data_IF_122585240591
#
_entry.id   IF_122585240591
#
_cell.length_a   1.000
_cell.length_b   1.000
_cell.length_c   1.000
_cell.angle_alpha   90.00
_cell.angle_beta   90.00
_cell.angle_gamma   90.00
#
_symmetry.space_group_name_H-M   'P 1'
#
loop_
_entity.id
_entity.type
_entity.pdbx_description
1 polymer ?
#
# COMPACT_ATOMS: atom_id res chain seq x y z
N UNK A 1 5.38 62.55 -23.83
CA UNK A 1 4.44 61.10 -24.59
C UNK A 1 5.29 60.40 -23.32
N UNK A 2 3.53 60.06 -22.78
CA UNK A 2 3.94 58.60 -21.73
C UNK A 2 4.47 57.32 -22.05
N UNK A 3 4.85 56.58 -21.48
CA UNK A 3 4.98 55.54 -20.96
C UNK A 3 3.99 54.65 -20.49
N UNK A 4 3.65 53.17 -21.20
CA UNK A 4 2.98 52.55 -20.41
C UNK A 4 3.11 50.88 -21.75
N UNK A 5 4.64 50.14 -21.94
CA UNK A 5 4.62 48.80 -22.03
C UNK A 5 4.79 47.66 -21.01
N UNK A 6 3.24 47.83 -20.18
CA UNK A 6 3.65 46.27 -19.25
C UNK A 6 2.27 46.24 -18.82
N UNK A 7 1.50 45.20 -19.43
CA UNK A 7 0.55 44.62 -19.01
C UNK A 7 0.21 43.15 -19.50
N UNK A 8 1.66 42.42 -19.77
CA UNK A 8 2.02 40.98 -20.20
C UNK A 8 2.22 40.26 -19.44
N UNK A 9 2.72 40.42 -17.97
CA UNK A 9 3.36 39.84 -17.21
C UNK A 9 2.98 39.61 -15.51
N UNK A 10 1.67 40.27 -15.56
CA UNK A 10 0.88 40.09 -14.16
C UNK A 10 -0.77 38.96 -13.80
N UNK A 11 0.09 38.23 -14.75
CA UNK A 11 -1.11 37.02 -15.00
C UNK A 11 -0.58 35.21 -14.44
N UNK A 12 0.80 35.23 -14.23
CA UNK A 12 1.29 34.05 -13.85
C UNK A 12 1.75 34.24 -12.19
N UNK A 13 1.34 35.14 -11.34
CA UNK A 13 1.52 35.24 -9.95
C UNK A 13 0.71 35.21 -9.54
N UNK A 14 -0.97 34.86 -9.80
CA UNK A 14 -2.37 34.90 -8.95
C UNK A 14 -2.03 33.60 -8.76
N UNK A 15 -1.80 33.33 -7.37
CA UNK A 15 -2.30 32.70 -6.24
C UNK A 15 -2.53 30.40 -6.89
N UNK A 16 -1.49 30.16 -6.63
CA UNK A 16 -1.26 28.82 -6.42
C UNK A 16 -1.86 28.75 -4.90
N UNK A 17 -3.12 28.47 -4.82
CA UNK A 17 -3.94 28.42 -3.87
C UNK A 17 -4.16 26.85 -3.66
N UNK A 18 -3.31 26.70 -2.76
CA UNK A 18 -2.95 25.29 -2.38
C UNK A 18 -4.17 24.78 -1.94
N UNK A 19 -4.29 23.07 -2.36
CA UNK A 19 -5.80 22.76 -2.33
C UNK A 19 -5.40 21.80 -1.32
N UNK A 20 -6.26 21.22 -0.58
CA UNK A 20 -6.04 20.31 0.83
C UNK A 20 -6.77 19.27 0.63
N UNK A 21 -5.62 18.02 0.60
CA UNK A 21 -6.62 16.87 0.94
C UNK A 21 -6.16 15.95 2.14
N UNK A 22 -7.14 15.16 2.75
CA UNK A 22 -7.21 14.55 3.91
C UNK A 22 -6.98 12.98 3.43
N UNK A 23 -5.28 12.41 3.58
CA UNK A 23 -5.37 10.96 3.56
C UNK A 23 -5.42 10.19 5.09
N UNK A 24 -6.33 9.70 5.24
CA UNK A 24 -6.73 8.73 6.26
C UNK A 24 -6.21 7.17 5.63
N UNK A 25 -5.25 6.31 7.04
CA UNK A 25 -4.98 4.92 6.72
C UNK A 25 -6.18 4.47 7.57
N UNK A 26 -6.91 3.73 7.27
CA UNK A 26 -7.60 2.66 7.83
C UNK A 26 -7.30 1.62 8.70
N UNK A 27 -8.32 1.27 9.34
CA UNK A 27 -7.89 0.16 10.53
C UNK A 27 -7.83 -1.04 9.64
N UNK A 28 -7.29 -2.15 10.14
CA UNK A 28 -7.41 -3.58 9.64
C UNK A 28 -8.50 -4.16 10.55
N UNK A 29 -9.78 -4.72 9.66
CA UNK A 29 -10.61 -5.29 10.07
C UNK A 29 -11.18 -6.37 9.25
N UNK A 30 -11.91 -7.50 9.41
CA UNK A 30 -12.64 -8.32 8.03
C UNK A 30 -13.87 -7.85 7.43
N UNK A 31 -14.40 -6.76 8.35
CA UNK A 31 -15.89 -6.17 8.58
C UNK A 31 -15.87 -5.21 7.96
N UNK A 32 -14.72 -4.95 7.76
CA UNK A 32 -14.35 -3.63 6.99
C UNK A 32 -14.58 -3.36 5.29
N UNK A 33 -15.68 -2.73 4.90
CA UNK A 33 -15.94 -2.89 3.59
C UNK A 33 -15.84 -1.58 3.59
N UNK A 34 -15.93 -1.48 1.52
CA UNK A 34 -16.35 0.25 1.51
C UNK A 34 -17.26 0.94 1.81
N UNK A 35 -18.58 0.19 2.45
CA UNK A 35 -19.39 1.10 2.57
C UNK A 35 -19.32 1.59 4.06
N UNK A 36 -18.59 0.69 5.02
CA UNK A 36 -18.75 1.35 6.63
C UNK A 36 -17.55 2.34 6.80
N UNK A 37 -16.13 2.02 5.87
CA UNK A 37 -15.50 2.47 5.69
C UNK A 37 -15.21 4.19 5.78
N UNK A 38 -16.09 4.62 5.87
CA UNK A 38 -16.44 5.89 5.40
C UNK A 38 -16.89 6.45 7.08
N UNK A 39 -17.38 5.79 7.88
CA UNK A 39 -17.21 6.08 9.20
C UNK A 39 -15.98 6.49 9.97
N UNK A 40 -15.56 7.13 11.38
CA UNK A 40 -14.99 7.41 11.49
C UNK A 40 -14.14 6.76 12.92
N UNK A 41 -15.36 5.36 12.94
CA UNK A 41 -14.41 4.39 13.87
C UNK A 41 -13.08 3.44 13.30
N UNK A 42 -13.39 3.15 11.90
CA UNK A 42 -12.44 2.68 11.05
C UNK A 42 -10.97 3.45 11.00
N UNK A 43 -11.13 5.06 11.48
CA UNK A 43 -9.87 5.63 11.10
C UNK A 43 -9.01 5.23 12.23
N UNK A 44 -7.73 5.19 11.52
CA UNK A 44 -6.09 4.34 12.35
C UNK A 44 -5.52 6.08 12.76
N UNK A 45 -5.28 6.53 11.74
CA UNK A 45 -4.70 7.67 11.40
C UNK A 45 -4.52 8.53 10.19
N UNK A 46 -5.23 10.30 10.35
CA UNK A 46 -5.43 11.00 9.85
C UNK A 46 -4.27 12.14 9.26
N UNK A 47 -3.97 12.27 8.20
CA UNK A 47 -3.29 13.30 7.28
C UNK A 47 -3.50 14.25 6.42
N UNK A 48 -3.61 15.64 7.15
CA UNK A 48 -3.98 16.60 6.10
C UNK A 48 -2.73 17.19 4.89
N UNK A 49 -3.14 17.17 3.85
CA UNK A 49 -1.46 17.36 2.74
C UNK A 49 -2.41 18.58 1.87
N UNK A 50 -1.45 19.44 1.76
CA UNK A 50 -0.96 21.09 1.03
C UNK A 50 -0.70 20.09 -0.42
N UNK A 51 -2.00 20.31 -1.27
CA UNK A 51 -1.37 19.69 -2.87
C UNK A 51 -1.90 20.75 -3.39
N UNK A 52 -1.20 21.10 -4.88
CA UNK A 52 -1.41 21.91 -6.18
C UNK A 52 -2.91 21.50 -6.07
N UNK A 53 -3.32 23.14 -6.84
CA UNK A 53 -4.70 23.54 -7.03
C UNK A 53 -5.13 22.23 -7.98
N UNK A 54 -4.36 21.49 -8.88
CA UNK A 54 -4.92 20.72 -10.48
C UNK A 54 -4.25 19.02 -10.27
N UNK A 55 -4.04 18.84 -8.83
CA UNK A 55 -3.43 17.77 -8.66
C UNK A 55 -4.35 16.62 -8.97
N UNK A 56 -5.45 16.72 -8.70
CA UNK A 56 -6.57 15.30 -9.31
C UNK A 56 -6.51 15.18 -10.68
N UNK A 57 -6.05 15.97 -11.44
CA UNK A 57 -5.81 15.89 -12.53
C UNK A 57 -4.78 14.76 -13.42
N UNK A 58 -3.61 14.51 -12.32
CA UNK A 58 -2.71 13.69 -12.55
C UNK A 58 -3.08 12.03 -12.53
N UNK A 59 -4.38 12.10 -11.84
CA UNK A 59 -5.13 10.84 -12.06
C UNK A 59 -6.28 10.56 -13.02
N UNK A 60 -6.66 11.78 -13.79
CA UNK A 60 -8.24 11.24 -14.64
C UNK A 60 -7.50 10.48 -15.70
N UNK A 61 -8.02 9.38 -15.97
CA UNK A 61 -7.90 8.50 -17.42
C UNK A 61 -8.50 9.14 -17.93
N UNK A 62 -7.62 9.82 -19.19
CA UNK A 62 -8.23 9.82 -20.68
C UNK A 62 -8.38 8.45 -21.31
N UNK A 63 -9.15 7.81 -21.19
CA UNK A 63 -9.71 6.83 -22.25
C UNK A 63 -10.55 5.80 -21.67
N UNK A 64 -12.14 6.24 -22.03
CA UNK A 64 -12.76 5.77 -22.94
C UNK A 64 -12.53 4.58 -23.38
N UNK A 65 -13.06 3.31 -22.31
CA UNK A 65 -12.97 2.25 -22.41
C UNK A 65 -13.95 1.38 -21.43
N UNK A 66 -15.09 0.99 -21.38
CA UNK A 66 -15.93 0.48 -20.42
C UNK A 66 -15.67 -0.74 -20.10
N UNK A 67 -14.65 -0.75 -19.34
CA UNK A 67 -14.20 -1.23 -18.30
C UNK A 67 -14.76 -0.43 -16.71
N UNK A 68 -15.90 -0.87 -16.83
CA UNK A 68 -16.42 -1.17 -15.43
C UNK A 68 -15.17 -2.06 -14.87
N UNK A 69 -14.38 -1.92 -14.88
CA UNK A 69 -13.65 -3.06 -13.95
C UNK A 69 -13.78 -3.42 -12.68
N UNK A 70 -14.73 -4.42 -13.65
CA UNK A 70 -15.68 -5.16 -12.44
C UNK A 70 -15.42 -5.16 -11.14
N UNK A 71 -15.91 -4.83 -9.84
CA UNK A 71 -14.97 -4.75 -8.57
C UNK A 71 -14.81 -6.07 -8.60
N UNK A 72 -13.25 -5.89 -8.39
CA UNK A 72 -12.54 -7.19 -8.38
C UNK A 72 -13.16 -7.82 -6.82
N UNK A 73 -13.06 -9.25 -7.37
CA UNK A 73 -13.86 -10.13 -5.99
C UNK A 73 -13.01 -9.59 -4.70
N UNK A 74 -11.89 -9.31 -4.60
CA UNK A 74 -10.89 -8.46 -4.07
C UNK A 74 -11.53 -7.22 -3.65
N UNK A 75 -11.72 -6.44 -2.83
CA UNK A 75 -11.69 -4.85 -2.69
C UNK A 75 -11.73 -5.21 -1.07
N UNK A 76 -10.07 -4.47 -0.52
CA UNK A 76 -9.91 -4.32 0.75
C UNK A 76 -9.32 -2.75 0.98
N UNK A 77 -10.51 -2.18 1.91
CA UNK A 77 -10.26 -0.96 2.30
C UNK A 77 -8.83 -0.89 2.91
N UNK A 78 -7.73 -0.15 2.33
CA UNK A 78 -6.52 0.55 3.57
C UNK A 78 -6.47 1.77 3.48
N UNK A 79 -6.83 2.79 2.76
CA UNK A 79 -6.91 3.80 2.83
C UNK A 79 -8.47 4.81 2.19
N UNK A 80 -8.34 5.95 2.88
CA UNK A 80 -9.35 6.95 2.57
C UNK A 80 -8.86 8.15 2.11
N UNK A 81 -9.15 8.98 1.27
CA UNK A 81 -8.61 9.94 0.49
C UNK A 81 -9.64 10.95 0.31
N UNK A 82 -9.76 12.24 1.11
CA UNK A 82 -11.36 12.97 1.34
C UNK A 82 -10.75 14.33 0.58
N UNK A 83 -11.10 14.68 -0.32
CA UNK A 83 -10.89 15.88 -0.79
C UNK A 83 -12.09 16.97 -0.71
N UNK A 84 -12.30 17.83 -1.27
CA UNK A 84 -13.64 18.88 -1.32
C UNK A 84 -14.24 17.95 -1.41
N UNK A 85 -14.69 17.69 -2.63
CA UNK A 85 -16.03 16.96 -3.13
C UNK A 85 -16.44 15.39 -3.12
N UNK A 86 -15.18 15.10 -2.95
CA UNK A 86 -15.31 13.56 -3.27
C UNK A 86 -14.29 13.08 -1.96
N UNK A 87 -14.81 11.30 -1.38
CA UNK A 87 -14.11 10.91 -0.70
C UNK A 87 -13.95 9.87 -1.33
N UNK A 88 -12.73 8.88 -1.74
CA UNK A 88 -11.94 7.85 -2.56
C UNK A 88 -12.10 6.81 -1.51
N UNK A 89 -12.19 5.26 -1.35
CA UNK A 89 -12.03 4.64 -0.76
C UNK A 89 -11.18 3.61 -1.87
N UNK A 90 -10.00 3.33 -1.38
CA UNK A 90 -8.19 2.62 -1.85
C UNK A 90 -8.14 1.16 -1.21
N UNK A 91 -8.37 0.54 -2.18
CA UNK A 91 -7.73 -0.76 -2.42
C UNK A 91 -6.26 -0.80 -2.84
N UNK A 92 -4.85 -0.40 -2.34
CA UNK A 92 -3.92 -0.28 -3.32
C UNK A 92 -3.28 -2.01 -3.56
N UNK A 93 -3.84 -2.68 -3.23
CA UNK A 93 -3.98 -4.74 -3.24
C UNK A 93 -4.66 -4.96 -4.43
N UNK A 94 -5.78 -4.85 -4.35
CA UNK A 94 -6.48 -5.35 -5.15
C UNK A 94 -6.45 -3.91 -6.48
N UNK A 95 -5.68 -2.80 -6.16
CA UNK A 95 -5.57 -1.99 -7.21
C UNK A 95 -7.07 -1.43 -7.81
N UNK A 96 -7.55 -0.95 -6.66
CA UNK A 96 -9.09 -0.26 -7.21
C UNK A 96 -9.46 1.08 -6.19
N UNK A 97 -10.14 1.34 -6.31
CA UNK A 97 -11.05 2.56 -5.82
C UNK A 97 -12.43 2.55 -6.03
N UNK A 98 -13.23 3.30 -4.67
CA UNK A 98 -14.57 3.63 -4.97
C UNK A 98 -14.73 4.59 -4.36
N UNK A 99 -15.48 5.71 -4.95
CA UNK A 99 -15.72 7.22 -4.98
C UNK A 99 -17.12 7.24 -4.02
N UNK A 100 -17.65 8.43 -3.21
CA UNK A 100 -18.76 8.66 -2.53
C UNK A 100 -18.56 10.44 -2.82
N UNK A 101 -20.02 10.91 -3.19
CA UNK A 101 -19.89 12.49 -3.31
C UNK A 101 -19.81 12.86 -1.31
N UNK A 102 -19.35 13.80 -1.06
CA UNK A 102 -19.19 14.54 -0.06
C UNK A 102 -20.50 15.62 0.21
N UNK A 103 -21.05 15.34 1.53
CA UNK A 103 -22.23 16.15 1.63
C UNK A 103 -21.60 17.78 1.88
N UNK A 104 -20.74 17.75 2.13
CA UNK A 104 -20.04 18.65 2.45
C UNK A 104 -18.53 18.81 2.28
N UNK A 105 -17.53 20.13 2.11
CA UNK A 105 -16.06 20.41 2.15
C UNK A 105 -15.74 18.99 2.99
N UNK A 106 -14.93 18.00 2.43
CA UNK A 106 -14.38 17.38 3.52
C UNK A 106 -14.66 16.31 4.23
N UNK A 107 -16.27 16.47 3.78
CA UNK A 107 -17.03 15.51 4.78
C UNK A 107 -18.07 14.54 3.95
N UNK A 108 -17.39 13.29 4.10
CA UNK A 108 -18.11 11.90 3.44
C UNK A 108 -19.41 12.20 3.64
N UNK A 109 -20.36 11.39 2.48
CA UNK A 109 -21.58 10.92 2.49
C UNK A 109 -21.68 9.40 1.55
N UNK A 110 -22.73 8.85 2.16
CA UNK A 110 -23.11 7.54 1.86
C UNK A 110 -23.48 7.29 0.21
N UNK A 111 -23.61 8.50 -0.55
CA UNK A 111 -23.50 8.52 -1.80
C UNK A 111 -22.65 7.95 -2.75
N UNK A 112 -22.94 6.61 -3.27
CA UNK A 112 -21.55 6.46 -4.31
C UNK A 112 -21.96 6.74 -5.76
N UNK A 113 -20.93 7.20 -6.52
CA UNK A 113 -20.94 7.63 -7.52
C UNK A 113 -19.93 7.13 -8.43
N UNK A 114 -20.48 7.60 -9.64
CA UNK A 114 -18.89 6.66 -10.38
C UNK A 114 -17.54 7.50 -10.51
N UNK A 115 -16.34 6.99 -10.10
CA UNK A 115 -15.19 7.27 -10.28
C UNK A 115 -14.75 8.40 -10.97
N UNK A 116 -14.34 9.69 -10.83
CA UNK A 116 -14.29 10.75 -11.73
C UNK A 116 -12.31 10.61 -11.90
N UNK A 117 -11.89 9.32 -11.21
CA UNK A 117 -10.33 9.57 -11.46
C UNK A 117 -10.04 7.62 -11.26
N UNK A 118 -9.10 7.25 -11.98
CA UNK A 118 -8.86 5.78 -12.21
C UNK A 118 -7.69 5.49 -10.92
N UNK A 119 -7.66 4.22 -10.88
CA UNK A 119 -6.72 3.74 -10.17
C UNK A 119 -5.30 3.62 -11.02
N UNK A 120 -4.52 4.57 -11.17
CA UNK A 120 -3.06 4.79 -11.79
C UNK A 120 -2.15 4.70 -10.88
N UNK A 121 -0.86 4.64 -11.68
CA UNK A 121 0.48 4.08 -10.57
C UNK A 121 0.96 5.48 -10.15
N UNK A 122 0.48 6.53 -10.91
CA UNK A 122 0.93 7.71 -10.05
C UNK A 122 -0.12 7.92 -8.84
N UNK A 123 -0.88 7.35 -8.60
CA UNK A 123 -2.44 7.22 -7.39
C UNK A 123 -1.54 6.52 -6.40
N UNK A 124 -0.89 5.58 -6.98
CA UNK A 124 -0.45 4.08 -5.89
C UNK A 124 0.65 4.76 -5.18
N UNK A 125 1.55 5.30 -6.07
CA UNK A 125 3.01 6.31 -5.62
C UNK A 125 3.25 7.38 -4.78
N UNK A 126 2.03 8.24 -5.22
CA UNK A 126 1.40 8.89 -4.17
C UNK A 126 0.94 8.93 -2.78
N UNK A 127 -0.29 7.39 -2.42
CA UNK A 127 -0.25 6.96 -1.52
C UNK A 127 0.56 6.66 -1.19
N UNK A 128 1.73 5.78 -1.16
CA UNK A 128 2.42 4.61 -0.35
C UNK A 128 3.75 5.82 -0.19
N UNK A 129 4.41 7.04 -0.77
CA UNK A 129 4.88 7.63 -0.36
C UNK A 129 4.57 8.93 0.54
N UNK A 130 3.47 8.94 0.54
CA UNK A 130 2.81 9.73 1.62
C UNK A 130 3.10 9.09 2.49
N UNK A 131 2.81 7.83 2.53
CA UNK A 131 2.22 7.05 3.99
C UNK A 131 3.35 6.51 4.41
N UNK A 132 4.33 6.26 4.03
CA UNK A 132 5.98 6.22 3.92
C UNK A 132 6.61 7.61 4.86
N UNK A 133 6.50 8.31 4.26
CA UNK A 133 7.56 9.55 4.90
C UNK A 133 6.54 10.52 5.87
N UNK A 134 5.21 10.72 5.89
CA UNK A 134 4.36 11.29 7.01
C UNK A 134 3.13 10.26 8.04
N UNK A 135 3.53 8.96 8.01
CA UNK A 135 2.61 8.11 8.44
C UNK A 135 3.72 7.41 9.01
N UNK A 136 4.76 7.04 8.67
CA UNK A 136 5.95 5.95 8.75
C UNK A 136 5.38 4.42 8.79
N UNK A 137 4.37 4.31 7.63
CA UNK A 137 4.36 2.61 6.99
C UNK A 137 4.76 2.54 5.94
N UNK A 138 6.27 1.63 6.05
CA UNK A 138 6.71 1.38 4.81
C UNK A 138 5.81 0.36 3.89
N UNK A 139 5.86 0.74 2.90
CA UNK A 139 4.97 0.35 1.83
C UNK A 139 4.57 -1.53 1.76
N UNK A 140 6.02 -2.15 1.97
CA UNK A 140 6.05 -3.93 2.47
C UNK A 140 4.92 -3.70 3.52
N UNK A 141 4.76 -3.46 4.58
CA UNK A 141 4.03 -3.58 5.23
C UNK A 141 2.37 -3.68 5.10
N UNK A 142 2.18 -2.27 4.18
CA UNK A 142 0.57 -2.08 3.51
C UNK A 142 0.83 -3.53 2.76
N UNK A 143 1.28 -3.82 1.86
CA UNK A 143 1.55 -5.37 1.21
C UNK A 143 1.11 -6.50 2.07
N UNK A 144 1.81 -6.82 3.08
CA UNK A 144 1.71 -7.63 4.17
C UNK A 144 0.26 -7.99 4.35
N UNK A 145 -0.15 -6.34 4.81
CA UNK A 145 -1.66 -6.51 5.85
C UNK A 145 -2.68 -6.90 4.69
N UNK A 146 -2.45 -6.92 3.61
CA UNK A 146 -3.09 -7.54 2.15
C UNK A 146 -3.08 -9.03 2.43
N UNK A 147 -1.76 -9.57 2.38
CA UNK A 147 -1.39 -10.84 2.01
C UNK A 147 -2.34 -11.61 3.15
N UNK A 148 -2.16 -10.94 4.58
CA UNK A 148 -3.13 -11.43 5.91
C UNK A 148 -4.88 -11.01 5.60
N UNK A 149 -4.86 -10.66 4.78
CA UNK A 149 -6.37 -10.21 4.68
C UNK A 149 -6.96 -10.86 3.28
N UNK A 150 -6.41 -11.45 2.76
CA UNK A 150 -6.65 -12.05 1.21
C UNK A 150 -6.89 -13.44 2.21
N UNK A 151 -7.99 -14.13 2.35
CA UNK A 151 -8.01 -15.05 2.41
C UNK A 151 -8.88 -15.51 0.71
N UNK A 152 -8.74 -15.84 0.30
CA UNK A 152 -9.37 -16.16 -1.21
C UNK A 152 -10.66 -16.68 -0.63
N UNK A 153 -12.02 -15.98 -0.86
CA UNK A 153 -13.15 -17.25 -1.11
C UNK A 153 -12.90 -18.41 -1.70
N UNK A 154 -12.96 -19.65 -1.01
CA UNK A 154 -13.11 -20.79 -1.08
C UNK A 154 -14.26 -21.08 -1.86
N UNK A 155 -13.99 -20.64 -3.52
CA UNK A 155 -15.09 -20.99 -4.31
C UNK A 155 -13.97 -21.38 -5.54
N UNK A 156 -14.32 -22.92 -5.69
CA UNK A 156 -13.13 -23.72 -6.08
C UNK A 156 -13.15 -24.49 -4.84
N UNK A 157 -14.22 -25.77 -4.41
CA UNK A 157 -13.35 -26.86 -3.70
C UNK A 157 -12.60 -27.57 -4.53
N UNK A 158 -10.82 -27.26 -3.96
CA UNK A 158 -10.14 -28.32 -4.16
C UNK A 158 -9.89 -29.46 -3.47
N UNK A 159 -10.91 -30.62 -4.44
CA UNK A 159 -10.79 -31.62 -3.90
C UNK A 159 -9.78 -32.32 -3.27
N UNK A 160 -9.85 -33.13 -2.08
CA UNK A 160 -8.86 -33.81 -1.49
C UNK A 160 -8.30 -34.41 -3.10
N UNK A 161 -8.92 -35.26 -3.55
CA UNK A 161 -8.82 -35.92 -4.93
C UNK A 161 -7.56 -34.98 -5.87
N UNK A 162 -7.73 -33.76 -5.91
CA UNK A 162 -6.78 -32.74 -7.05
C UNK A 162 -5.46 -32.74 -5.69
N UNK A 163 -5.01 -32.62 -4.92
CA UNK A 163 -3.82 -32.64 -4.11
C UNK A 163 -3.60 -33.74 -3.83
N UNK A 164 -3.95 -34.49 -4.26
CA UNK A 164 -2.95 -36.18 -4.55
C UNK A 164 -2.40 -35.73 -6.06
N UNK A 165 -2.56 -35.44 -7.07
CA UNK A 165 -2.61 -35.24 -8.12
C UNK A 165 -0.97 -34.29 -8.44
N UNK A 166 -1.59 -33.14 -7.23
CA UNK A 166 0.10 -32.18 -7.34
C UNK A 166 0.87 -32.99 -6.36
N UNK A 167 0.98 -33.62 -5.19
CA UNK A 167 1.90 -34.21 -4.85
C UNK A 167 2.55 -35.33 -5.41
N UNK A 168 1.91 -36.05 -6.64
CA UNK A 168 2.09 -37.19 -7.12
C UNK A 168 3.20 -36.31 -8.75
N UNK A 169 3.40 -35.07 -8.78
CA UNK A 169 4.16 -34.23 -9.58
C UNK A 169 5.27 -33.69 -9.21
N UNK A 170 5.33 -33.58 -8.10
CA UNK A 170 6.45 -33.31 -7.43
C UNK A 170 7.44 -34.52 -6.98
N UNK A 171 8.34 -34.39 -8.49
CA UNK A 171 8.92 -34.98 -8.16
C UNK A 171 11.06 -34.58 -7.58
N UNK A 172 10.96 -35.80 -6.02
CA UNK A 172 11.96 -34.79 -5.54
C UNK A 172 13.13 -34.74 -6.41
N UNK A 173 13.71 -33.54 -6.69
CA UNK A 173 15.13 -33.70 -7.32
C UNK A 173 15.98 -34.33 -6.25
N UNK A 174 16.92 -35.38 -6.74
CA UNK A 174 18.00 -35.80 -5.97
C UNK A 174 19.03 -35.19 -6.41
N UNK A 175 19.79 -34.39 -5.55
CA UNK A 175 20.93 -33.65 -5.72
C UNK A 175 21.62 -35.05 -5.60
N UNK A 176 22.63 -35.48 -7.01
CA UNK A 176 23.03 -35.93 -7.64
C UNK A 176 24.84 -35.29 -6.86
N UNK A 177 25.12 -35.62 -5.35
CA UNK A 177 26.47 -35.58 -5.04
C UNK A 177 27.45 -36.40 -6.13
N UNK A 178 27.96 -35.77 -7.26
CA UNK A 178 29.27 -36.08 -7.75
C UNK A 178 30.68 -36.19 -7.29
N UNK A 179 30.63 -37.69 -6.77
CA UNK A 179 31.91 -37.35 -6.03
C UNK A 179 33.22 -37.26 -6.67
N UNK A 180 34.33 -35.48 -6.04
CA UNK A 180 35.59 -35.80 -6.30
C UNK A 180 36.10 -35.76 -5.38
N UNK A 181 36.95 -36.68 -5.12
CA UNK A 181 37.32 -37.02 -3.89
C UNK A 181 39.02 -36.84 -3.49
N UNK A 182 39.07 -35.81 -2.35
CA UNK A 182 40.17 -35.58 -1.55
C UNK A 182 39.98 -34.94 0.33
N UNK A 183 39.95 -36.11 0.78
CA UNK A 183 39.84 -36.05 2.25
C UNK A 183 41.31 -34.54 2.80
N UNK A 184 41.62 -34.15 3.83
CA UNK A 184 41.12 -35.01 5.10
C UNK A 184 40.48 -34.39 6.89
N UNK A 185 40.82 -34.75 7.35
CA UNK A 185 40.83 -34.54 8.80
C UNK A 185 39.40 -34.17 9.66
N UNK A 186 39.06 -34.82 10.87
CA UNK A 186 38.23 -34.64 11.80
C UNK A 186 38.93 -33.92 12.69
N UNK A 187 38.54 -33.46 14.19
CA UNK A 187 36.67 -33.26 14.34
C UNK A 187 36.23 -31.68 14.95
N UNK A 188 35.17 -31.60 14.90
CA UNK A 188 34.19 -31.00 15.59
C UNK A 188 34.44 -29.97 16.57
N UNK A 189 34.27 -28.71 15.94
CA UNK A 189 33.91 -27.71 17.13
C UNK A 189 32.52 -27.23 17.43
N UNK A 190 32.39 -28.29 19.12
CA UNK A 190 30.68 -28.07 19.29
C UNK A 190 30.23 -27.08 20.32
N UNK A 191 28.80 -26.84 19.81
CA UNK A 191 28.15 -25.48 20.45
C UNK A 191 28.69 -24.74 21.61
N UNK A 192 29.79 -25.51 22.26
CA UNK A 192 30.02 -24.68 23.41
C UNK A 192 30.83 -24.13 23.89
N UNK A 193 31.37 -23.55 22.43
CA UNK A 193 32.53 -22.19 22.26
C UNK A 193 32.50 -21.04 22.41
N UNK A 194 30.78 -20.43 22.09
CA UNK A 194 30.46 -19.83 22.08
C UNK A 194 29.87 -18.56 23.61
N UNK A 195 30.00 -19.27 24.80
CA UNK A 195 29.73 -19.39 26.02
C UNK A 195 31.11 -18.67 27.18
N UNK A 196 31.44 -18.07 26.65
CA UNK A 196 32.71 -17.27 27.43
C UNK A 196 32.37 -16.04 27.90
N UNK A 197 31.71 -15.86 29.18
CA UNK A 197 31.74 -14.95 30.03
C UNK A 197 33.26 -15.04 31.00
N UNK A 198 33.78 -14.46 30.26
CA UNK A 198 35.03 -14.12 31.62
C UNK A 198 35.40 -12.92 31.79
N UNK A 199 34.80 -12.22 32.68
CA UNK A 199 35.28 -10.56 32.36
C UNK A 199 36.60 -10.27 32.82
N UNK A 200 37.02 -9.05 32.41
CA UNK A 200 38.66 -8.39 32.44
C UNK A 200 38.64 -8.37 34.30
N UNK A 201 39.41 -8.98 34.68
CA UNK A 201 39.82 -9.01 36.55
C UNK A 201 41.55 -8.28 36.05
N UNK A 202 41.57 -6.99 36.45
CA UNK A 202 42.89 -6.28 36.20
C UNK A 202 43.33 -6.59 37.90
N UNK A 203 44.52 -6.35 38.50
CA UNK A 203 45.33 -6.60 39.20
C UNK A 203 45.94 -8.20 39.76
N UNK A 204 47.30 -8.63 39.98
CA UNK A 204 47.75 -7.58 40.95
C UNK A 204 50.14 -7.94 40.56
N UNK A 205 50.88 -6.76 40.75
CA UNK A 205 51.72 -7.40 41.23
C UNK A 205 52.85 -8.10 41.11
N UNK A 206 53.69 -8.04 40.31
CA UNK A 206 55.07 -8.54 41.30
C UNK A 206 56.19 -7.68 39.77
#
# INVERSE_FOLDING_TARGET
MRYLLSFGVLVYWAWAQKSECILVKLKRAHDLTADNALHASWEEKKLRLKVPPDWEESFVTVDDDDTDRSISECFIPQFKLITEKYTYIISLACQNLITYRNAAPYKPSYERIQNPIGFTEELRYFIERTAEKHMKIPARRLYAEYSLAYVPLAQGAIKYEDLEVLLNQIQPEELSDDEDDSEPEEPSESPADWMDDSDNESEVDE
#
